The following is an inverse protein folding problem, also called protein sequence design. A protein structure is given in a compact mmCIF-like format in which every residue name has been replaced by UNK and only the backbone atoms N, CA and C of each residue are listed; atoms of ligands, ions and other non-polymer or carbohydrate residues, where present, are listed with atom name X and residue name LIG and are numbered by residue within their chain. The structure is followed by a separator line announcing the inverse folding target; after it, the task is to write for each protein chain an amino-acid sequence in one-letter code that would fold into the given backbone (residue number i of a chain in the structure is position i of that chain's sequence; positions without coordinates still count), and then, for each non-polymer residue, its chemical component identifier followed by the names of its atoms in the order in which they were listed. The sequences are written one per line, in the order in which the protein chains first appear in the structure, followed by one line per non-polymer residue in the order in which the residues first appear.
data_IF_270155196510
#
_entry.id   IF_270155196510
#
_cell.length_a   1.000
_cell.length_b   1.000
_cell.length_c   1.000
_cell.angle_alpha   90.00
_cell.angle_beta   90.00
_cell.angle_gamma   90.00
#
_symmetry.space_group_name_H-M   'P 1'
#
loop_
_entity.id
_entity.type
_entity.pdbx_description
1 polymer ?
#
# COMPACT_ATOMS: atom_id res chain seq x y z
N UNK A 1 -23.05 14.79 25.08
CA UNK A 1 -22.39 13.94 24.01
C UNK A 1 -21.36 13.46 24.15
N UNK A 2 -20.63 11.93 24.88
CA UNK A 2 -19.80 11.65 25.72
C UNK A 2 -19.12 11.10 23.96
N UNK A 3 -17.87 11.64 23.60
CA UNK A 3 -16.93 11.97 22.71
C UNK A 3 -16.59 10.38 22.63
N UNK A 4 -15.91 9.48 21.92
CA UNK A 4 -15.21 8.07 21.74
C UNK A 4 -14.34 8.18 22.68
N UNK A 5 -13.85 7.20 23.10
CA UNK A 5 -12.40 7.21 23.61
C UNK A 5 -11.45 6.67 22.24
N UNK A 6 -10.23 7.66 22.87
CA UNK A 6 -9.29 7.55 22.07
C UNK A 6 -8.77 6.39 21.40
N UNK A 7 -8.65 6.29 20.57
CA UNK A 7 -8.30 4.58 20.00
C UNK A 7 -9.61 4.29 18.51
N UNK A 8 -10.87 4.82 19.30
CA UNK A 8 -12.13 4.31 18.37
C UNK A 8 -12.33 4.70 17.20
N UNK A 9 -11.92 6.34 17.29
CA UNK A 9 -11.87 7.06 16.26
C UNK A 9 -11.09 6.39 14.86
N UNK A 10 -9.79 5.97 14.90
CA UNK A 10 -8.91 5.26 13.78
C UNK A 10 -9.11 4.18 13.75
N UNK A 11 -9.78 3.26 14.21
CA UNK A 11 -10.44 2.03 14.02
C UNK A 11 -11.67 2.39 13.16
N UNK A 12 -12.66 3.24 13.59
CA UNK A 12 -13.74 3.97 12.75
C UNK A 12 -13.04 4.53 11.21
N UNK A 13 -11.97 4.90 10.95
CA UNK A 13 -11.29 5.84 9.97
C UNK A 13 -10.83 5.02 9.18
N UNK A 14 -10.23 3.81 9.79
CA UNK A 14 -9.43 2.34 8.95
C UNK A 14 -10.73 1.61 8.26
N UNK A 15 -12.23 1.37 8.82
CA UNK A 15 -13.19 1.17 8.37
C UNK A 15 -14.02 1.73 7.05
N UNK A 16 -13.81 2.87 7.28
CA UNK A 16 -14.75 3.69 6.77
C UNK A 16 -13.84 4.11 5.58
N UNK A 17 -12.48 3.94 5.18
CA UNK A 17 -11.59 3.66 4.37
C UNK A 17 -11.61 2.69 3.45
N UNK A 18 -11.65 1.34 4.33
CA UNK A 18 -11.99 0.41 3.54
C UNK A 18 -13.69 0.37 2.72
N UNK A 19 -14.47 0.81 3.62
CA UNK A 19 -15.45 0.69 2.80
C UNK A 19 -15.81 1.92 1.67
N UNK A 20 -15.10 2.77 1.58
CA UNK A 20 -15.11 3.86 0.55
C UNK A 20 -13.92 2.94 -0.32
N UNK A 21 -13.06 2.16 -0.36
CA UNK A 21 -12.45 1.91 -1.44
C UNK A 21 -13.42 0.79 -1.72
N UNK A 22 -13.90 -0.26 -1.30
CA UNK A 22 -15.04 -1.41 -1.83
C UNK A 22 -16.43 -0.49 -3.00
N UNK A 23 -16.40 -0.06 -2.44
CA UNK A 23 -17.46 1.12 -2.99
C UNK A 23 -17.15 1.70 -4.28
N UNK A 24 -15.73 2.32 -4.19
CA UNK A 24 -14.93 2.62 -5.74
C UNK A 24 -14.49 1.52 -6.47
N UNK A 25 -14.12 0.13 -5.79
CA UNK A 25 -14.31 -0.99 -6.49
C UNK A 25 -15.07 -1.76 -7.42
N UNK A 26 -16.30 -1.30 -6.73
CA UNK A 26 -17.60 -1.45 -7.01
C UNK A 26 -18.00 -0.81 -8.37
N UNK A 27 -18.29 0.61 -8.39
CA UNK A 27 -18.15 1.91 -9.14
C UNK A 27 -17.29 1.17 -10.20
N UNK A 28 -16.28 1.12 -10.61
CA UNK A 28 -14.87 0.92 -11.06
C UNK A 28 -15.30 -0.78 -11.97
N UNK A 29 -15.88 -1.30 -11.70
CA UNK A 29 -16.34 -2.55 -12.21
C UNK A 29 -17.67 -2.60 -12.80
N UNK A 30 -18.17 -1.65 -12.71
CA UNK A 30 -19.75 -1.39 -13.52
C UNK A 30 -19.32 -0.46 -14.78
N UNK A 31 -18.14 0.00 -14.79
CA UNK A 31 -17.60 0.79 -16.28
C UNK A 31 -17.27 -0.36 -16.86
N UNK A 32 -17.12 -1.76 -16.78
CA UNK A 32 -16.94 -2.20 -17.75
C UNK A 32 -17.91 -3.44 -18.65
N UNK A 33 -18.75 -3.18 -17.57
CA UNK A 33 -20.36 -4.04 -18.06
C UNK A 33 -21.15 -2.93 -19.13
N UNK A 34 -22.31 -3.51 -20.22
CA UNK A 34 -22.73 -3.22 -20.96
C UNK A 34 -23.98 -2.26 -20.37
N UNK A 35 -23.77 -1.37 -20.79
CA UNK A 35 -24.55 0.05 -20.70
C UNK A 35 -25.89 -0.09 -20.99
N UNK A 36 -26.37 -0.13 -19.87
CA UNK A 36 -27.88 -0.65 -19.77
C UNK A 36 -28.46 1.06 -18.86
N UNK A 37 -29.37 0.89 -19.32
CA UNK A 37 -30.24 2.26 -17.94
C UNK A 37 -30.18 1.63 -16.47
N UNK A 38 -30.05 0.22 -16.49
CA UNK A 38 -29.79 -0.31 -14.39
C UNK A 38 -28.53 0.09 -14.18
N UNK A 39 -27.34 -0.13 -14.91
CA UNK A 39 -25.83 0.35 -14.71
C UNK A 39 -25.94 1.58 -14.53
N UNK A 40 -26.56 2.61 -15.71
CA UNK A 40 -26.15 4.29 -15.10
C UNK A 40 -26.74 4.59 -14.17
N UNK A 41 -28.37 3.95 -13.63
CA UNK A 41 -28.51 4.42 -12.56
C UNK A 41 -27.88 3.81 -10.98
N UNK A 42 -27.12 2.66 -11.54
CA UNK A 42 -26.66 2.27 -10.25
C UNK A 42 -24.99 2.86 -10.19
N UNK A 43 -24.76 3.41 -11.45
CA UNK A 43 -23.51 4.17 -11.39
C UNK A 43 -23.68 5.52 -10.71
N UNK A 44 -24.43 6.58 -10.65
CA UNK A 44 -24.94 7.69 -10.30
C UNK A 44 -25.36 7.36 -8.67
N UNK A 45 -25.69 6.49 -8.53
CA UNK A 45 -25.77 6.19 -7.11
C UNK A 45 -24.85 5.85 -6.21
N UNK A 46 -24.02 4.97 -7.18
CA UNK A 46 -22.33 4.57 -6.30
C UNK A 46 -21.71 5.78 -5.99
N UNK A 47 -21.49 7.10 -7.46
CA UNK A 47 -21.12 7.91 -7.39
C UNK A 47 -21.12 9.18 -6.15
N UNK A 48 -22.86 9.40 -5.96
CA UNK A 48 -23.13 9.96 -4.68
C UNK A 48 -23.05 9.28 -3.32
N UNK A 49 -22.91 8.05 -3.44
CA UNK A 49 -22.32 7.52 -2.26
C UNK A 49 -21.12 7.41 -2.05
N UNK A 50 -20.31 7.64 -3.01
CA UNK A 50 -18.38 7.70 -2.64
C UNK A 50 -18.68 9.32 -2.26
N UNK A 51 -18.52 10.12 -2.68
CA UNK A 51 -19.09 11.33 -1.66
C UNK A 51 -19.36 11.88 -0.84
N UNK A 52 -20.49 11.06 -0.49
CA UNK A 52 -20.35 10.86 1.01
C UNK A 52 -19.81 10.42 2.34
N UNK A 53 -19.88 9.49 1.51
CA UNK A 53 -18.69 7.96 2.42
C UNK A 53 -17.09 8.98 2.50
N UNK A 54 -16.69 9.64 1.44
CA UNK A 54 -15.20 10.58 0.99
C UNK A 54 -15.36 11.68 2.07
N UNK A 55 -16.73 12.71 1.99
CA UNK A 55 -17.01 13.07 3.04
C UNK A 55 -16.99 13.26 4.52
N UNK A 56 -17.81 12.06 4.79
CA UNK A 56 -16.98 11.39 6.09
C UNK A 56 -15.79 11.04 6.57
N UNK A 57 -15.40 10.57 5.81
CA UNK A 57 -13.87 9.90 6.28
C UNK A 57 -13.21 11.25 6.25
N UNK A 58 -12.95 12.40 5.79
CA UNK A 58 -12.53 13.55 5.65
C UNK A 58 -12.55 13.92 6.93
N UNK A 59 -13.85 13.96 7.86
CA UNK A 59 -14.46 14.72 8.74
C UNK A 59 -13.69 13.67 9.68
N UNK A 60 -13.98 12.49 9.57
CA UNK A 60 -12.98 11.63 10.28
C UNK A 60 -11.41 11.60 10.93
N UNK A 61 -11.34 12.05 9.48
CA UNK A 61 -9.34 12.06 9.45
C UNK A 61 -9.09 13.58 10.37
N UNK A 62 -9.95 14.82 9.66
CA UNK A 62 -9.48 15.99 10.54
C UNK A 62 -10.19 15.49 12.10
N UNK A 63 -10.78 15.32 12.78
CA UNK A 63 -11.49 15.34 14.19
C UNK A 63 -10.21 14.13 14.93
N UNK A 64 -9.54 13.24 13.99
CA UNK A 64 -8.41 12.05 14.72
C UNK A 64 -7.28 13.07 14.88
N UNK A 65 -7.01 14.02 14.03
CA UNK A 65 -5.95 14.56 14.19
C UNK A 65 -6.03 15.83 14.53
N UNK A 66 -7.26 16.87 14.81
CA UNK A 66 -7.31 18.51 15.23
C UNK A 66 -8.23 18.10 16.59
N UNK A 67 -8.59 16.95 16.65
CA UNK A 67 -10.16 16.72 17.71
C UNK A 67 -11.25 17.73 17.61
N UNK A 68 -11.77 18.56 18.79
CA UNK A 68 -12.61 19.55 18.86
C UNK A 68 -12.31 21.38 18.38
N UNK A 69 -10.83 21.32 18.06
CA UNK A 69 -10.68 22.26 17.33
C UNK A 69 -10.84 22.48 15.46
N UNK A 70 -12.74 23.01 15.46
CA UNK A 70 -12.92 22.87 13.58
C UNK A 70 -12.56 24.00 13.03
N UNK A 71 -11.72 25.13 13.94
CA UNK A 71 -10.61 25.98 12.95
C UNK A 71 -9.87 25.36 12.47
N UNK A 72 -9.27 24.14 12.99
CA UNK A 72 -8.17 23.87 12.70
C UNK A 72 -8.39 22.72 11.15
N UNK A 73 -9.60 22.48 11.05
CA UNK A 73 -9.85 21.14 10.29
C UNK A 73 -9.88 21.64 8.71
N UNK A 74 -9.27 20.68 7.70
CA UNK A 74 -8.63 21.02 6.32
C UNK A 74 -8.75 19.57 5.87
N UNK A 75 -8.71 19.74 4.98
CA UNK A 75 -8.65 18.44 3.74
C UNK A 75 -7.36 17.85 3.94
N UNK A 76 -8.00 16.72 3.89
CA UNK A 76 -6.46 15.23 4.53
C UNK A 76 -6.03 15.49 3.23
N UNK A 77 -4.70 15.60 4.08
CA UNK A 77 -2.98 15.27 3.30
C UNK A 77 -2.73 14.63 2.43
N UNK A 78 -1.97 13.99 1.85
CA UNK A 78 -1.70 12.68 1.48
C UNK A 78 -0.21 12.79 1.42
N UNK A 79 0.54 11.56 1.41
CA UNK A 79 2.21 11.59 1.19
C UNK A 79 2.59 12.64 -0.25
N UNK A 80 1.67 12.37 -1.27
CA UNK A 80 1.84 13.75 -1.92
C UNK A 80 1.92 15.18 -2.00
N UNK A 81 1.30 15.05 -1.04
CA UNK A 81 1.51 16.74 0.04
C UNK A 81 2.75 16.74 1.13
N UNK A 82 3.63 15.95 0.79
CA UNK A 82 4.68 15.42 1.93
C UNK A 82 3.64 15.08 3.58
N UNK A 83 2.73 14.49 3.31
CA UNK A 83 2.20 14.53 4.60
C UNK A 83 2.46 13.19 5.59
N UNK A 84 2.78 12.77 6.27
CA UNK A 84 2.81 11.74 6.86
C UNK A 84 2.69 11.21 8.24
N UNK A 85 1.64 10.55 8.63
CA UNK A 85 1.16 10.14 9.68
C UNK A 85 2.22 10.53 10.69
N UNK A 86 1.99 10.81 11.56
CA UNK A 86 3.15 10.73 12.91
C UNK A 86 3.14 9.17 13.33
N UNK A 87 3.77 8.50 13.33
CA UNK A 87 3.85 6.93 13.86
C UNK A 87 4.04 7.28 15.67
N UNK A 88 2.84 7.78 16.25
CA UNK A 88 2.99 8.64 17.93
C UNK A 88 2.30 7.59 18.43
N UNK A 89 3.13 6.73 19.50
CA UNK A 89 3.01 5.50 20.42
C UNK A 89 0.91 5.81 20.80
N UNK A 90 0.89 4.72 20.22
CA UNK A 90 -0.85 4.80 21.10
C UNK A 90 -0.70 3.35 21.32
N UNK A 91 -0.74 3.10 22.68
CA UNK A 91 -0.92 2.01 23.69
C UNK A 91 -2.24 1.96 23.37
N UNK A 92 -3.13 2.02 22.56
CA UNK A 92 -4.89 2.24 22.52
C UNK A 92 -5.19 1.19 21.48
N UNK A 93 -4.73 0.65 20.52
CA UNK A 93 -4.49 -0.12 19.22
C UNK A 93 -3.79 -1.72 19.17
N UNK A 94 -4.40 -2.63 19.41
CA UNK A 94 -3.85 -4.00 19.48
C UNK A 94 -3.52 -4.97 18.15
N UNK A 95 -3.07 -4.00 17.58
CA UNK A 95 -2.09 -4.65 16.66
C UNK A 95 -0.34 -4.12 16.55
N UNK A 96 0.13 -4.58 17.79
CA UNK A 96 1.66 -4.47 18.23
C UNK A 96 2.64 -4.28 17.08
N UNK A 97 2.44 -3.13 16.01
CA UNK A 97 3.52 -2.85 14.85
C UNK A 97 4.54 -2.12 15.63
N UNK A 98 5.23 -2.25 16.27
CA UNK A 98 6.17 -1.82 16.33
C UNK A 98 6.72 -1.29 15.20
N UNK A 99 6.92 -0.24 14.34
CA UNK A 99 7.13 -0.21 13.11
C UNK A 99 8.98 -0.13 13.33
N UNK A 100 9.74 -0.48 11.98
CA UNK A 100 11.21 -0.57 12.18
C UNK A 100 11.76 -1.79 11.48
N UNK A 101 12.99 -1.56 10.57
CA UNK A 101 13.15 -3.17 9.97
C UNK A 101 13.38 -3.39 11.37
N UNK A 102 13.32 -5.07 10.98
CA UNK A 102 14.32 -6.19 12.14
C UNK A 102 15.68 -5.78 12.17
N UNK A 103 16.50 -5.77 13.35
CA UNK A 103 17.37 -6.10 13.19
C UNK A 103 18.41 -7.05 13.25
N UNK A 104 19.34 -7.63 12.93
CA UNK A 104 19.77 -8.80 12.97
C UNK A 104 19.05 -10.32 11.63
N UNK A 105 18.64 -9.54 10.53
CA UNK A 105 18.25 -10.32 9.57
C UNK A 105 19.76 -10.69 8.61
N UNK A 106 19.82 -12.08 9.05
CA UNK A 106 20.78 -12.92 8.00
C UNK A 106 19.93 -12.94 6.45
N UNK A 107 20.64 -12.23 5.35
CA UNK A 107 20.30 -12.60 3.99
C UNK A 107 20.52 -13.80 3.42
N UNK A 108 19.61 -14.53 3.11
CA UNK A 108 19.61 -15.76 2.13
C UNK A 108 20.20 -15.53 0.91
N UNK A 109 19.52 -14.02 0.21
CA UNK A 109 20.04 -13.83 -1.21
C UNK A 109 20.78 -12.39 -1.43
N UNK A 110 21.77 -12.28 -2.01
CA UNK A 110 21.97 -10.96 -2.45
C UNK A 110 22.14 -10.70 -3.26
N UNK A 111 21.42 -9.43 -3.90
CA UNK A 111 21.41 -8.44 -5.79
C UNK A 111 22.36 -7.43 -5.23
N UNK A 112 23.52 -7.41 -6.35
CA UNK A 112 24.41 -6.65 -6.89
C UNK A 112 24.57 -6.63 -8.17
N UNK A 113 25.04 -5.29 -8.94
CA UNK A 113 25.40 -4.89 -10.03
C UNK A 113 26.81 -5.43 -10.57
N UNK A 114 27.22 -6.07 -9.41
CA UNK A 114 29.07 -5.96 -9.68
C UNK A 114 29.73 -7.57 -9.55
N UNK A 115 28.47 -8.44 -10.06
CA UNK A 115 28.99 -10.17 -10.19
C UNK A 115 29.33 -11.02 -9.58
N UNK A 116 30.30 -10.09 -8.47
CA UNK A 116 30.58 -11.13 -7.55
C UNK A 116 29.81 -11.90 -6.49
N UNK A 117 28.91 -12.67 -6.79
CA UNK A 117 28.73 -14.15 -6.36
C UNK A 117 26.92 -13.62 -5.69
N UNK A 118 26.84 -12.26 -6.39
CA UNK A 118 25.02 -12.05 -5.94
C UNK A 118 24.17 -11.87 -7.55
N UNK A 119 23.21 -12.10 -7.18
CA UNK A 119 22.50 -11.82 -8.28
C UNK A 119 21.86 -10.52 -8.97
N UNK A 120 22.18 -10.74 -9.95
CA UNK A 120 21.80 -9.13 -10.99
C UNK A 120 20.61 -8.41 -10.76
N UNK A 121 19.62 -9.16 -10.72
CA UNK A 121 18.70 -8.65 -10.86
C UNK A 121 17.40 -8.96 -9.00
N UNK A 122 16.77 -8.15 -9.21
CA UNK A 122 15.76 -8.07 -8.27
C UNK A 122 14.77 -9.60 -8.05
N UNK A 123 14.30 -9.51 -9.31
CA UNK A 123 13.75 -10.80 -9.94
C UNK A 123 14.07 -12.38 -9.50
N UNK A 124 15.47 -12.30 -10.08
CA UNK A 124 16.18 -13.15 -10.17
C UNK A 124 16.19 -14.31 -8.52
N UNK A 125 16.26 -13.03 -7.91
CA UNK A 125 16.41 -13.29 -6.17
C UNK A 125 14.95 -13.73 -5.96
N UNK A 126 14.18 -13.40 -6.35
CA UNK A 126 13.07 -13.64 -5.70
C UNK A 126 12.63 -15.12 -6.40
N UNK A 127 13.19 -15.39 -7.70
CA UNK A 127 12.84 -16.63 -8.25
C UNK A 127 13.83 -17.77 -7.64
N UNK A 128 14.93 -17.45 -6.92
CA UNK A 128 15.67 -18.39 -6.07
C UNK A 128 14.56 -18.50 -4.70
N UNK A 129 14.09 -17.65 -4.40
CA UNK A 129 13.39 -18.12 -3.16
C UNK A 129 12.33 -19.40 -2.77
N UNK A 130 12.47 -20.27 -1.95
CA UNK A 130 11.60 -21.75 -1.67
C UNK A 130 10.44 -21.50 -1.76
N UNK A 131 9.31 -22.06 -2.50
CA UNK A 131 8.13 -21.83 -2.86
C UNK A 131 7.73 -22.62 -1.29
N UNK A 132 6.54 -22.29 -0.56
CA UNK A 132 5.75 -22.31 0.35
C UNK A 132 6.44 -22.96 1.58
N UNK A 133 7.20 -22.07 1.75
CA UNK A 133 8.77 -21.98 2.89
C UNK A 133 8.08 -22.01 4.22
N UNK A 134 6.64 -21.74 4.60
CA UNK A 134 5.70 -21.92 5.95
C UNK A 134 6.21 -21.09 6.37
N UNK A 135 6.76 -20.31 7.84
CA UNK A 135 6.61 -19.14 8.24
C UNK A 135 8.13 -18.65 8.27
N UNK A 136 9.05 -19.78 7.57
CA UNK A 136 10.64 -19.25 7.60
C UNK A 136 10.47 -17.89 6.64
N UNK A 137 11.70 -16.77 7.18
CA UNK A 137 11.81 -15.90 6.05
C UNK A 137 12.60 -15.68 4.97
N UNK A 138 12.09 -15.22 3.91
CA UNK A 138 13.54 -15.40 2.78
C UNK A 138 13.89 -14.13 2.52
N UNK A 139 15.32 -13.57 3.35
CA UNK A 139 15.79 -12.38 3.17
C UNK A 139 16.68 -11.74 2.09
N UNK A 140 16.02 -11.21 0.85
CA UNK A 140 17.15 -10.73 -0.14
C UNK A 140 17.42 -9.00 0.01
N UNK A 141 18.93 -9.07 0.38
CA UNK A 141 19.46 -7.91 0.50
C UNK A 141 19.88 -7.43 -0.93
N UNK A 142 19.62 -6.41 -0.92
CA UNK A 142 20.03 -5.46 -2.42
C UNK A 142 20.34 -4.08 -1.99
N UNK A 143 21.29 -4.69 -2.70
CA UNK A 143 23.23 -3.46 -2.62
C UNK A 143 22.43 -1.90 -3.07
N UNK A 144 22.61 -1.06 -2.40
CA UNK A 144 22.78 -0.03 -3.27
C UNK A 144 23.10 0.54 -4.78
N UNK A 145 22.00 1.17 -5.23
CA UNK A 145 22.04 1.26 -6.71
C UNK A 145 20.77 1.07 -7.07
N UNK A 146 20.52 1.75 -8.63
CA UNK A 146 19.03 1.55 -9.14
C UNK A 146 19.11 0.68 -10.18
N UNK A 147 17.92 -0.31 -9.80
CA UNK A 147 17.36 -1.57 -10.64
C UNK A 147 16.43 -1.25 -11.21
N UNK A 148 16.27 -1.37 -12.74
CA UNK A 148 15.35 -0.67 -13.84
C UNK A 148 14.42 -2.00 -13.76
N UNK A 149 13.98 -2.53 -13.29
CA UNK A 149 13.34 -3.68 -13.64
C UNK A 149 11.68 -3.75 -12.95
N UNK A 150 10.52 -5.05 -13.19
CA UNK A 150 9.02 -4.70 -12.81
C UNK A 150 9.08 -6.42 -12.05
N UNK A 151 9.07 -6.29 -10.79
CA UNK A 151 9.58 -7.41 -9.89
C UNK A 151 8.28 -8.09 -9.31
N UNK A 152 7.74 -9.29 -9.67
CA UNK A 152 6.45 -9.71 -9.38
C UNK A 152 6.69 -10.99 -8.44
N UNK A 153 6.21 -10.90 -7.24
CA UNK A 153 6.34 -12.09 -6.12
C UNK A 153 5.33 -13.28 -6.56
N UNK A 154 5.46 -14.50 -6.93
CA UNK A 154 4.07 -14.87 -6.59
C UNK A 154 3.96 -15.57 -5.38
N UNK A 155 2.31 -15.80 -5.72
CA UNK A 155 1.54 -16.30 -4.56
C UNK A 155 2.05 -17.22 -3.44
N UNK A 156 2.99 -18.28 -4.16
CA UNK A 156 3.53 -19.49 -3.64
C UNK A 156 5.00 -18.74 -2.65
N UNK A 157 5.71 -18.07 -2.81
CA UNK A 157 6.76 -17.45 -2.29
C UNK A 157 6.43 -16.60 -1.35
N UNK A 158 6.08 -17.51 -0.46
CA UNK A 158 5.26 -16.30 1.15
C UNK A 158 6.31 -16.07 1.69
N UNK A 159 6.11 -14.96 2.28
CA UNK A 159 7.59 -14.35 3.51
C UNK A 159 9.14 -13.79 3.09
N UNK A 160 8.74 -13.40 1.82
CA UNK A 160 9.80 -12.88 1.41
C UNK A 160 10.24 -11.22 1.65
N UNK A 161 11.56 -11.12 2.30
CA UNK A 161 11.56 -9.75 3.02
C UNK A 161 12.85 -9.32 1.79
N UNK A 162 12.33 -8.18 1.58
CA UNK A 162 13.43 -6.72 1.20
C UNK A 162 13.90 -6.03 1.51
N UNK A 163 15.55 -5.98 1.80
CA UNK A 163 16.46 -5.21 2.40
C UNK A 163 17.44 -4.68 1.68
N UNK A 164 16.54 -3.10 1.81
CA UNK A 164 18.21 -2.31 1.19
C UNK A 164 19.16 -1.60 1.50
N UNK A 165 20.07 -1.23 1.28
CA UNK A 165 21.22 -0.75 2.20
C UNK A 165 21.05 0.57 2.43
N UNK A 166 19.68 1.13 2.18
CA UNK A 166 19.23 2.41 2.71
C UNK A 166 18.16 3.07 1.99
N UNK A 167 17.02 3.73 2.30
CA UNK A 167 16.05 4.96 1.52
C UNK A 167 16.83 5.51 0.97
N UNK A 168 16.81 5.81 -0.57
CA UNK A 168 17.25 6.39 -1.85
C UNK A 168 18.75 6.19 -2.00
N UNK A 169 19.39 5.00 -1.17
CA UNK A 169 20.71 4.38 -1.96
C UNK A 169 19.99 3.09 -2.77
N UNK A 170 19.04 2.23 -2.42
CA UNK A 170 18.38 1.50 -3.07
C UNK A 170 17.24 1.44 -3.75
N UNK A 171 17.26 1.75 -5.16
CA UNK A 171 16.04 2.05 -5.81
C UNK A 171 15.44 1.22 -6.49
N UNK A 172 14.10 0.61 -6.45
CA UNK A 172 13.77 -0.18 -7.99
C UNK A 172 12.86 -0.01 -8.61
N UNK A 173 13.08 0.75 -9.94
CA UNK A 173 12.10 1.68 -10.42
C UNK A 173 11.79 0.79 -11.74
N UNK A 174 10.55 1.76 -12.09
CA UNK A 174 9.62 1.26 -13.35
C UNK A 174 8.75 1.90 -13.96
N UNK A 175 8.23 2.31 -15.00
CA UNK A 175 7.42 3.26 -15.74
C UNK A 175 6.09 2.73 -16.42
N UNK A 176 5.86 1.60 -16.31
CA UNK A 176 4.60 1.38 -16.36
C UNK A 176 3.42 1.75 -16.42
N UNK A 177 2.39 1.93 -17.34
CA UNK A 177 1.43 2.97 -17.08
C UNK A 177 -0.16 2.37 -18.01
N UNK A 178 -1.61 2.72 -17.84
CA UNK A 178 -2.34 2.52 -18.58
C UNK A 178 -2.43 3.20 -20.12
N UNK A 179 -1.26 3.86 -20.02
CA UNK A 179 -1.46 4.25 -21.84
C UNK A 179 -0.93 3.56 -22.48
N UNK A 180 -0.23 2.32 -21.72
CA UNK A 180 0.06 1.48 -22.77
C UNK A 180 -0.53 0.33 -23.32
N UNK A 181 -0.43 0.30 -24.22
CA UNK A 181 -1.33 -1.44 -24.86
C UNK A 181 -0.99 -2.62 -24.16
N UNK A 182 -2.25 -2.90 -24.11
CA UNK A 182 -2.63 -4.29 -22.81
C UNK A 182 -2.21 -4.41 -21.17
N UNK A 183 -2.14 -2.65 -20.51
CA UNK A 183 -1.38 -2.74 -19.31
C UNK A 183 -2.40 -2.44 -18.69
N UNK A 184 -3.09 -3.07 -17.65
CA UNK A 184 -4.01 -2.87 -16.71
C UNK A 184 -3.48 -2.24 -15.35
N UNK A 185 -3.88 -1.11 -14.52
CA UNK A 185 -3.64 -0.56 -13.30
C UNK A 185 -3.05 -1.78 -12.50
N UNK A 186 -3.74 -3.13 -12.43
CA UNK A 186 -2.79 -3.99 -11.64
C UNK A 186 -1.48 -4.32 -12.30
N UNK A 187 -1.52 -4.43 -13.73
CA UNK A 187 0.11 -4.51 -14.08
C UNK A 187 1.10 -3.63 -14.20
N UNK A 188 0.43 -1.93 -13.69
CA UNK A 188 1.75 -0.97 -13.70
C UNK A 188 2.34 -1.25 -12.63
N UNK A 189 2.56 -1.75 -11.52
CA UNK A 189 2.73 -1.81 -10.19
C UNK A 189 4.77 -2.46 -10.61
N UNK A 190 5.20 -1.38 -9.85
CA UNK A 190 7.03 -1.38 -10.29
C UNK A 190 7.53 -3.07 -9.74
N UNK A 191 6.62 -3.52 -8.31
CA UNK A 191 6.47 -3.89 -7.50
C UNK A 191 5.60 -4.65 -6.99
N UNK A 192 5.06 -6.11 -7.34
CA UNK A 192 3.84 -6.72 -6.79
C UNK A 192 3.84 -8.12 -6.20
N UNK A 193 2.72 -8.33 -5.57
CA UNK A 193 2.37 -9.37 -5.46
C UNK A 193 1.36 -10.29 -6.65
N UNK A 194 1.90 -11.36 -7.62
CA UNK A 194 1.00 -12.28 -8.13
C UNK A 194 0.19 -13.66 -8.42
#
# INVERSE_FOLDING_TARGET
MEALPHGKIKDARTWMSAALLYQYACWSALTFVNDTQQVNKTISFLDSLLGLSSNGLSMMASYDIFGNDIGSWRPPKTERDGFWEPSGSSEGSGLGFKGGVPTGLRPDAMVCKGGNGCYKTVQEAVDAAPAKAGDRKFVIRIREGVYEETVRVPLEKKNVVFLGDGMGKTVITGSLNVGQPGISTYNTATVGKS
#
